data_IF_074863077119
#
_entry.id   IF_074863077119
#
_cell.length_a   1.000
_cell.length_b   1.000
_cell.length_c   1.000
_cell.angle_alpha   90.00
_cell.angle_beta   90.00
_cell.angle_gamma   90.00
#
_symmetry.space_group_name_H-M   'P 1'
#
loop_
_entity.id
_entity.type
_entity.pdbx_description
1 polymer ?
#
# COMPACT_ATOMS: atom_id res chain seq x y z
N UNK A 1 18.96 -21.49 -4.25
CA UNK A 1 17.55 -21.72 -5.36
C UNK A 1 17.65 -22.84 -6.20
N UNK A 2 17.03 -24.09 -6.24
CA UNK A 2 16.62 -24.49 -7.70
C UNK A 2 16.38 -23.80 -8.68
N UNK A 3 16.62 -24.17 -10.07
CA UNK A 3 16.47 -23.42 -11.03
C UNK A 3 15.07 -23.61 -11.42
N UNK A 4 14.17 -24.61 -10.83
CA UNK A 4 12.57 -24.56 -11.23
C UNK A 4 12.01 -23.62 -10.02
N UNK A 5 12.56 -22.96 -9.33
CA UNK A 5 11.83 -22.03 -7.90
C UNK A 5 12.57 -20.53 -8.74
N UNK A 6 13.47 -20.54 -9.24
CA UNK A 6 13.54 -19.08 -9.99
C UNK A 6 12.99 -18.86 -11.07
N UNK A 7 12.58 -19.99 -12.08
CA UNK A 7 11.78 -19.57 -13.44
C UNK A 7 10.65 -19.35 -12.51
N UNK A 8 10.00 -20.36 -11.89
CA UNK A 8 8.65 -19.84 -10.84
C UNK A 8 8.52 -18.39 -10.62
N UNK A 9 9.23 -17.91 -9.44
CA UNK A 9 9.44 -16.99 -8.85
C UNK A 9 9.41 -15.39 -10.35
N UNK A 10 10.40 -15.63 -11.00
CA UNK A 10 10.26 -15.06 -12.49
C UNK A 10 8.83 -14.63 -12.69
N UNK A 11 8.02 -16.25 -13.18
CA UNK A 11 7.13 -15.62 -13.75
C UNK A 11 5.73 -15.51 -12.82
N UNK A 12 6.23 -15.44 -11.58
CA UNK A 12 4.61 -14.65 -10.37
C UNK A 12 5.57 -12.88 -10.46
N UNK A 13 6.84 -12.85 -10.78
CA UNK A 13 7.07 -11.65 -10.70
C UNK A 13 6.11 -10.44 -12.30
N UNK A 14 6.09 -11.63 -13.27
CA UNK A 14 6.00 -11.39 -14.62
C UNK A 14 4.17 -11.27 -14.33
N UNK A 15 3.27 -12.56 -13.91
CA UNK A 15 2.22 -12.22 -13.89
C UNK A 15 1.51 -10.96 -12.78
N UNK A 16 2.01 -10.37 -11.74
CA UNK A 16 1.76 -9.36 -11.12
C UNK A 16 2.35 -8.03 -11.48
N UNK A 17 3.24 -7.73 -12.25
CA UNK A 17 3.97 -6.59 -13.08
C UNK A 17 2.93 -6.28 -14.44
N UNK A 18 2.54 -7.15 -15.21
CA UNK A 18 2.19 -7.63 -16.66
C UNK A 18 0.07 -7.73 -16.62
N UNK A 19 -0.20 -8.08 -15.16
CA UNK A 19 -1.31 -8.56 -14.86
C UNK A 19 -1.78 -10.28 -14.93
N UNK A 20 -3.42 -10.48 -14.61
CA UNK A 20 -3.61 -11.92 -15.00
C UNK A 20 -3.11 -12.66 -14.03
N UNK A 21 -3.44 -12.53 -12.79
CA UNK A 21 -2.98 -13.02 -11.69
C UNK A 21 -3.20 -14.89 -11.92
N UNK A 22 -2.38 -15.88 -11.43
CA UNK A 22 -3.00 -17.12 -11.12
C UNK A 22 -5.02 -16.95 -11.06
N UNK A 23 -5.15 -18.33 -11.68
CA UNK A 23 -6.57 -18.94 -10.67
C UNK A 23 -6.59 -18.78 -9.35
N UNK A 24 -7.90 -18.66 -9.01
CA UNK A 24 -7.40 -19.70 -7.11
C UNK A 24 -6.68 -21.15 -6.98
N UNK A 25 -7.20 -21.89 -7.54
CA UNK A 25 -6.25 -23.10 -7.81
C UNK A 25 -4.72 -23.73 -8.23
N UNK A 26 -4.58 -22.53 -8.72
CA UNK A 26 -3.00 -22.20 -8.76
C UNK A 26 -1.86 -21.24 -8.05
N UNK A 27 -2.40 -20.57 -7.21
CA UNK A 27 -2.00 -19.59 -6.14
C UNK A 27 -1.82 -18.49 -6.71
N UNK A 28 -3.58 -17.74 -6.83
CA UNK A 28 -3.78 -16.46 -6.39
C UNK A 28 -3.15 -15.89 -5.15
N UNK A 29 -3.62 -16.69 -4.53
CA UNK A 29 -3.02 -15.75 -2.94
C UNK A 29 -1.64 -15.48 -2.70
N UNK A 30 -0.52 -16.28 -3.52
CA UNK A 30 0.79 -16.16 -3.49
C UNK A 30 0.79 -15.11 -4.46
N UNK A 31 0.23 -14.65 -5.54
CA UNK A 31 0.80 -13.79 -6.69
C UNK A 31 -0.04 -12.58 -5.50
N UNK A 32 -1.15 -11.92 -5.32
CA UNK A 32 -1.10 -11.43 -4.29
C UNK A 32 -0.66 -10.57 -3.46
N UNK A 33 -0.31 -12.46 -2.25
CA UNK A 33 0.48 -11.75 -1.28
C UNK A 33 1.83 -10.79 -1.75
N UNK A 34 2.61 -11.80 -2.98
CA UNK A 34 4.01 -11.19 -2.91
C UNK A 34 3.73 -9.43 -3.83
N UNK A 35 2.52 -9.29 -4.77
CA UNK A 35 2.44 -8.32 -5.06
C UNK A 35 2.13 -7.33 -3.86
N UNK A 36 1.57 -7.45 -3.01
CA UNK A 36 1.35 -6.75 -1.49
C UNK A 36 2.73 -6.49 -0.69
N UNK A 37 3.76 -7.41 -0.78
CA UNK A 37 4.99 -7.28 -0.05
C UNK A 37 5.45 -6.18 -0.87
N UNK A 38 5.41 -6.43 -2.80
CA UNK A 38 6.66 -5.33 -2.97
C UNK A 38 5.56 -4.48 -2.70
N UNK A 39 4.64 -3.54 -2.51
CA UNK A 39 4.20 -2.23 -2.34
C UNK A 39 5.11 -1.46 -0.72
N UNK A 40 5.70 -2.44 -0.19
CA UNK A 40 6.48 -1.97 0.99
C UNK A 40 7.97 -1.25 0.55
N UNK A 41 8.19 -1.66 -0.92
CA UNK A 41 9.83 -1.45 -1.39
C UNK A 41 9.52 0.19 -2.25
N UNK A 42 8.22 0.49 -2.81
CA UNK A 42 7.78 1.85 -2.93
C UNK A 42 9.42 2.76 -2.87
N UNK A 43 9.91 3.19 -1.50
CA UNK A 43 10.82 3.76 -1.17
C UNK A 43 11.73 3.73 -1.41
N UNK A 44 12.21 2.06 -1.41
CA UNK A 44 13.50 1.37 -1.48
C UNK A 44 13.92 1.23 -3.13
N UNK A 45 12.61 1.67 -4.04
CA UNK A 45 12.79 1.65 -5.26
C UNK A 45 13.16 3.37 -5.43
N UNK A 46 12.47 3.94 -4.87
CA UNK A 46 13.30 5.50 -5.17
C UNK A 46 14.38 5.70 -5.07
N UNK A 47 14.90 5.01 -3.99
CA UNK A 47 16.45 5.41 -3.11
C UNK A 47 17.39 4.39 -4.28
N UNK A 48 16.96 3.22 -4.90
CA UNK A 48 17.65 2.95 -5.47
C UNK A 48 18.07 3.68 -6.93
N UNK A 49 17.12 3.83 -7.04
CA UNK A 49 17.15 4.90 -8.32
C UNK A 49 18.15 6.48 -8.14
N UNK A 50 17.96 6.57 -7.14
CA UNK A 50 18.63 7.88 -6.87
C UNK A 50 19.85 7.76 -7.03
N UNK A 51 20.24 6.45 -5.71
CA UNK A 51 21.61 6.00 -5.61
C UNK A 51 22.45 5.97 -7.09
N UNK A 52 21.47 5.00 -8.10
CA UNK A 52 22.34 4.54 -9.25
C UNK A 52 22.40 6.01 -10.18
N UNK A 53 21.20 7.28 -10.02
CA UNK A 53 21.59 8.55 -10.64
C UNK A 53 23.02 9.12 -10.26
N UNK A 54 22.97 9.20 -9.11
CA UNK A 54 24.48 9.67 -8.58
C UNK A 54 25.57 8.97 -9.00
N UNK A 55 25.78 7.62 -8.93
CA UNK A 55 26.43 6.43 -9.73
C UNK A 55 27.34 6.88 -11.12
N UNK A 56 26.07 7.06 -11.67
CA UNK A 56 26.43 7.57 -13.33
C UNK A 56 26.41 8.69 -13.52
N UNK A 57 26.18 9.84 -12.27
CA UNK A 57 26.30 11.63 -12.40
C UNK A 57 27.70 12.08 -12.46
N UNK A 58 28.51 12.34 -13.85
CA UNK A 58 29.61 13.05 -13.40
C UNK A 58 29.94 14.18 -12.34
N UNK A 59 28.80 15.01 -11.60
CA UNK A 59 28.94 16.03 -10.99
C UNK A 59 29.27 15.29 -9.56
N UNK A 60 28.90 13.99 -9.25
CA UNK A 60 29.04 13.87 -8.12
C UNK A 60 30.30 13.00 -7.00
N UNK A 61 30.85 13.90 -6.56
CA UNK A 61 32.05 13.08 -5.74
C UNK A 61 32.00 12.07 -5.11
N UNK A 62 32.51 10.86 -4.66
CA UNK A 62 31.93 10.09 -3.73
C UNK A 62 32.21 10.46 -2.13
N UNK A 63 32.89 11.24 -1.81
CA UNK A 63 32.77 12.14 -0.40
C UNK A 63 31.73 13.41 -0.11
N UNK A 64 31.15 13.95 -1.12
CA UNK A 64 29.91 14.96 -1.34
C UNK A 64 28.91 14.54 -0.86
N UNK A 65 28.10 15.25 0.10
CA UNK A 65 26.73 15.55 0.09
C UNK A 65 25.92 14.75 -1.12
N UNK A 66 25.27 14.16 -0.34
CA UNK A 66 24.35 12.95 -1.87
C UNK A 66 23.38 13.99 -2.38
N UNK A 67 22.95 13.82 -3.53
CA UNK A 67 22.14 14.78 -4.01
C UNK A 67 21.29 14.15 -4.50
N UNK A 68 20.03 14.09 -3.59
CA UNK A 68 18.83 13.62 -3.28
C UNK A 68 17.75 13.72 -3.96
N UNK A 69 18.26 15.03 -5.04
CA UNK A 69 17.66 15.45 -6.15
C UNK A 69 18.04 14.79 -7.65
N UNK A 70 18.84 13.66 -7.86
CA UNK A 70 19.37 13.02 -8.77
C UNK A 70 17.73 12.80 -9.74
N UNK A 71 17.90 12.84 -10.89
CA UNK A 71 16.62 12.33 -11.61
C UNK A 71 15.69 13.35 -11.73
N UNK A 72 15.35 14.60 -10.35
CA UNK A 72 14.53 15.88 -10.83
C UNK A 72 13.58 15.14 -9.89
N UNK A 73 12.30 16.45 -9.86
CA UNK A 73 11.51 16.12 -8.53
C UNK A 73 10.27 15.23 -9.03
N UNK A 74 10.03 15.06 -10.03
CA UNK A 74 9.14 14.24 -10.39
C UNK A 74 9.42 12.82 -10.49
N UNK A 75 10.33 12.64 -11.00
CA UNK A 75 10.89 10.97 -11.29
C UNK A 75 10.84 9.95 -10.42
N UNK A 76 11.18 10.64 -8.87
CA UNK A 76 11.30 9.60 -7.76
C UNK A 76 9.83 9.67 -7.34
N UNK A 77 9.06 10.42 -7.14
CA UNK A 77 7.75 10.23 -6.84
C UNK A 77 7.35 9.57 -7.63
N UNK A 78 7.48 9.18 -9.12
CA UNK A 78 6.62 8.31 -10.35
C UNK A 78 7.07 6.88 -9.80
N UNK A 79 8.06 6.55 -9.46
CA UNK A 79 8.82 5.41 -9.42
C UNK A 79 8.12 4.93 -8.07
N UNK A 80 8.07 5.98 -7.06
CA UNK A 80 7.18 5.33 -5.88
C UNK A 80 6.10 4.93 -5.79
N UNK A 81 5.36 5.55 -7.17
CA UNK A 81 4.06 5.50 -7.66
C UNK A 81 3.78 3.66 -8.23
N UNK A 82 5.09 3.30 -8.90
CA UNK A 82 4.63 1.83 -9.31
C UNK A 82 3.83 1.06 -8.82
N UNK A 83 4.11 1.15 -7.30
CA UNK A 83 4.09 -0.27 -6.61
C UNK A 83 2.40 -0.40 -6.81
N UNK A 84 2.07 0.75 -6.60
CA UNK A 84 0.67 1.37 -6.46
C UNK A 84 -0.35 1.06 -7.73
N UNK A 85 0.47 1.51 -8.97
CA UNK A 85 -0.58 0.86 -10.01
C UNK A 85 -0.12 0.14 -10.82
N UNK A 86 0.52 -0.80 -10.13
CA UNK A 86 0.22 -2.28 -10.81
C UNK A 86 -0.62 -2.83 -9.51
N UNK A 87 -0.71 -3.13 -8.25
CA UNK A 87 -2.27 -3.27 -7.53
C UNK A 87 -3.51 -2.94 -8.15
N UNK A 88 -3.55 -1.45 -8.67
CA UNK A 88 -4.80 -1.18 -9.28
C UNK A 88 -5.14 -1.70 -10.52
N UNK A 89 -3.96 -1.62 -11.42
CA UNK A 89 -4.36 -2.34 -12.75
C UNK A 89 -4.66 -3.93 -12.47
N UNK A 90 -4.11 -4.81 -11.46
CA UNK A 90 -4.72 -6.00 -10.83
C UNK A 90 -5.69 -6.00 -10.62
N UNK A 91 -6.24 -5.30 -10.02
CA UNK A 91 -7.87 -5.05 -9.34
C UNK A 91 -8.79 -4.67 -10.43
N UNK A 92 -8.51 -4.05 -10.90
CA UNK A 92 -8.85 -3.47 -12.14
C UNK A 92 -9.42 -4.40 -12.86
N UNK A 93 -8.64 -5.63 -13.64
CA UNK A 93 -8.17 -6.71 -14.61
C UNK A 93 -9.18 -7.73 -13.47
N UNK A 94 -8.76 -8.01 -11.97
CA UNK A 94 -9.51 -8.67 -11.71
C UNK A 94 -11.60 -8.20 -11.54
N UNK A 95 -12.10 -7.27 -11.68
CA UNK A 95 -13.05 -6.29 -11.49
C UNK A 95 -13.80 -6.77 -12.36
N UNK A 96 -13.27 -6.63 -13.84
CA UNK A 96 -13.37 -6.68 -15.34
C UNK A 96 -14.20 -8.24 -15.70
N UNK A 97 -12.73 -8.95 -15.09
CA UNK A 97 -13.16 -10.81 -15.10
C UNK A 97 -14.40 -11.08 -14.56
N UNK A 98 -14.82 -10.78 -13.13
CA UNK A 98 -16.01 -10.75 -12.53
C UNK A 98 -17.08 -10.61 -12.89
N UNK A 99 -16.85 -9.25 -13.32
CA UNK A 99 -18.35 -8.52 -14.56
C UNK A 99 -18.18 -9.70 -15.55
N UNK A 100 -17.05 -9.87 -16.42
CA UNK A 100 -17.85 -10.22 -17.57
C UNK A 100 -18.16 -11.68 -17.02
N UNK A 101 -17.69 -12.98 -16.60
CA UNK A 101 -17.84 -13.93 -15.73
C UNK A 101 -18.68 -14.27 -14.68
N UNK A 102 -19.76 -13.61 -14.37
CA UNK A 102 -21.03 -13.01 -13.67
C UNK A 102 -21.48 -14.08 -13.06
N UNK A 103 -21.21 -15.06 -11.94
CA UNK A 103 -21.69 -16.23 -11.46
C UNK A 103 -23.09 -15.52 -10.07
N UNK A 104 -23.90 -16.80 -9.87
CA UNK A 104 -24.87 -16.23 -8.93
C UNK A 104 -24.13 -16.12 -7.76
N UNK A 105 -23.05 -16.78 -7.58
CA UNK A 105 -21.80 -16.55 -6.22
C UNK A 105 -20.89 -15.53 -6.32
N UNK A 106 -20.40 -15.70 -7.44
CA UNK A 106 -19.34 -14.16 -7.21
C UNK A 106 -19.65 -12.93 -7.15
N UNK A 107 -20.89 -12.72 -7.01
CA UNK A 107 -21.49 -11.13 -6.75
C UNK A 107 -21.00 -10.23 -8.03
N UNK A 108 -21.15 -9.42 -7.80
CA UNK A 108 -21.08 -8.14 -8.81
C UNK A 108 -19.58 -7.70 -8.95
N UNK A 109 -18.64 -8.02 -8.30
CA UNK A 109 -16.86 -7.68 -8.15
C UNK A 109 -16.77 -6.46 -7.21
N UNK A 110 -17.65 -5.66 -6.68
CA UNK A 110 -17.36 -4.60 -5.48
C UNK A 110 -16.07 -4.57 -5.13
N UNK A 111 -16.09 -5.70 -4.35
CA UNK A 111 -14.62 -5.51 -3.40
C UNK A 111 -13.11 -5.81 -4.22
N UNK A 112 -13.19 -5.71 -5.54
CA UNK A 112 -12.19 -5.79 -6.45
C UNK A 112 -11.85 -4.24 -6.67
N UNK A 113 -13.64 -3.32 -6.86
CA UNK A 113 -12.99 -2.24 -7.19
C UNK A 113 -13.02 -1.53 -5.95
N UNK A 114 -12.76 -1.65 -4.72
CA UNK A 114 -12.79 -1.38 -3.32
C UNK A 114 -11.13 -1.42 -2.72
N UNK A 115 -10.53 -2.73 -3.46
CA UNK A 115 -9.68 -2.92 -3.05
C UNK A 115 -8.87 -1.87 -4.47
N UNK A 116 -9.35 -1.73 -5.50
CA UNK A 116 -8.39 -0.73 -6.35
C UNK A 116 -8.92 0.81 -6.11
N UNK A 117 -9.75 1.16 -5.21
CA UNK A 117 -9.38 2.45 -4.71
C UNK A 117 -8.53 2.53 -3.55
N UNK A 118 -8.20 1.83 -2.90
CA UNK A 118 -7.39 1.47 -1.77
C UNK A 118 -6.14 2.02 -2.49
N UNK A 119 -5.79 1.38 -3.26
CA UNK A 119 -4.50 1.64 -4.23
C UNK A 119 -4.16 3.00 -4.81
N UNK A 120 -5.64 3.47 -5.14
CA UNK A 120 -5.78 5.03 -5.86
C UNK A 120 -5.21 5.94 -5.27
N UNK A 121 -5.64 5.87 -3.54
CA UNK A 121 -5.84 6.68 -2.48
C UNK A 121 -4.70 7.31 -2.73
N UNK A 122 -3.47 6.08 -2.73
CA UNK A 122 -2.42 6.75 -2.72
C UNK A 122 -1.44 7.76 -3.46
N UNK A 123 -1.99 7.70 -4.57
CA UNK A 123 -1.78 8.94 -5.73
C UNK A 123 -1.74 10.21 -5.25
N UNK A 124 -3.00 11.00 -4.81
CA UNK A 124 -3.29 12.35 -4.58
C UNK A 124 -1.80 12.82 -3.19
N UNK A 125 -1.61 11.49 -2.70
CA UNK A 125 -0.69 11.67 -2.00
C UNK A 125 0.54 11.51 -2.48
N UNK A 126 1.22 11.18 -3.23
CA UNK A 126 2.43 10.87 -3.81
C UNK A 126 2.35 12.20 -5.19
N UNK A 127 1.62 12.62 -5.69
CA UNK A 127 1.30 13.62 -6.78
C UNK A 127 1.63 15.22 -5.47
N UNK A 128 0.50 15.01 -4.52
CA UNK A 128 0.74 16.62 -4.45
C UNK A 128 1.50 16.84 -2.92
N UNK A 129 2.56 15.77 -2.61
CA UNK A 129 4.25 15.90 -2.17
C UNK A 129 5.24 16.26 -2.90
N UNK A 130 5.27 15.38 -4.32
CA UNK A 130 5.64 15.89 -5.57
C UNK A 130 5.76 17.30 -5.70
N UNK A 131 4.17 17.92 -6.20
CA UNK A 131 4.15 19.18 -6.55
C UNK A 131 4.89 20.42 -5.43
N UNK A 132 4.70 19.92 -4.13
CA UNK A 132 5.19 20.99 -3.28
C UNK A 132 6.98 21.02 -3.13
N UNK A 133 7.91 19.72 -3.49
CA UNK A 133 9.23 20.06 -3.32
C UNK A 133 9.70 20.22 -5.24
N UNK A 134 9.12 20.28 -6.28
CA UNK A 134 8.96 20.75 -7.17
C UNK A 134 9.44 22.28 -7.81
N UNK A 135 9.22 22.82 -6.55
CA UNK A 135 8.39 24.72 -6.42
C UNK A 135 10.24 25.12 -5.73
N UNK A 136 11.03 25.48 -6.86
CA UNK A 136 12.17 26.33 -5.95
C UNK A 136 11.70 28.16 -6.21
N UNK A 137 11.40 28.71 -5.20
CA UNK A 137 11.40 30.34 -5.42
C UNK A 137 12.25 31.18 -6.05
N UNK A 138 13.65 30.33 -6.17
CA UNK A 138 14.92 31.18 -6.83
C UNK A 138 14.85 31.60 -8.32
N UNK A 139 14.28 31.05 -9.36
CA UNK A 139 14.05 31.33 -10.07
C UNK A 139 13.34 31.69 -11.05
N UNK A 140 12.78 32.99 -10.22
CA UNK A 140 11.51 33.44 -10.83
C UNK A 140 11.90 35.34 -10.47
N UNK A 141 13.35 35.28 -11.42
CA UNK A 141 13.45 36.90 -11.49
C UNK A 141 12.61 38.22 -11.71
N UNK A 142 11.75 38.56 -10.81
CA UNK A 142 10.90 39.78 -11.46
C UNK A 142 11.21 40.92 -10.31
N UNK A 143 10.19 41.85 -10.53
CA UNK A 143 10.56 43.34 -10.24
C UNK A 143 9.48 43.49 -9.33
N UNK A 144 9.25 44.76 -8.59
CA UNK A 144 10.01 44.58 -6.90
C UNK A 144 8.70 44.89 -5.94
N UNK A 145 8.39 44.42 -4.90
CA UNK A 145 7.38 44.73 -4.09
C UNK A 145 5.93 44.11 -3.73
N UNK A 146 5.31 44.80 -5.21
CA UNK A 146 3.92 44.82 -5.55
C UNK A 146 3.24 43.46 -6.00
N UNK A 147 3.78 43.09 -7.06
CA UNK A 147 3.54 41.85 -7.47
C UNK A 147 3.62 40.56 -7.06
N UNK A 148 5.20 40.76 -5.57
CA UNK A 148 5.94 40.11 -5.01
C UNK A 148 4.99 39.72 -4.03
N UNK A 149 4.00 40.62 -2.99
CA UNK A 149 3.16 40.54 -2.33
C UNK A 149 1.65 39.64 -2.83
N UNK A 150 1.20 39.92 -4.00
CA UNK A 150 0.27 39.35 -4.43
C UNK A 150 0.52 38.01 -4.57
N UNK A 151 1.78 37.89 -5.16
CA UNK A 151 2.25 36.32 -5.59
C UNK A 151 2.41 35.55 -4.25
N UNK A 152 3.00 36.48 -2.89
CA UNK A 152 3.40 35.63 -2.09
C UNK A 152 2.21 35.23 -1.37
N UNK A 153 1.12 36.24 -1.65
CA UNK A 153 -0.11 35.64 -0.34
C UNK A 153 -0.56 34.34 -1.54
N UNK A 154 -0.74 34.27 -2.91
CA UNK A 154 -1.36 33.57 -3.61
C UNK A 154 -0.69 32.29 -3.62
N UNK A 155 0.72 32.78 -3.26
CA UNK A 155 1.63 31.51 -3.28
C UNK A 155 1.54 30.59 -2.18
N UNK A 156 1.28 31.18 -1.13
CA UNK A 156 0.71 30.82 0.36
C UNK A 156 -0.12 30.12 0.62
N UNK A 157 -1.18 30.86 -0.07
CA UNK A 157 -2.65 30.26 -0.12
C UNK A 157 -2.76 29.04 -1.17
N UNK A 158 -2.08 28.96 -2.43
CA UNK A 158 -1.52 27.52 -3.28
C UNK A 158 -1.21 26.61 -2.28
N UNK A 159 0.24 26.95 -1.59
CA UNK A 159 0.32 25.87 -1.14
C UNK A 159 -0.08 25.24 0.51
N UNK A 160 -0.54 26.49 1.41
CA UNK A 160 -1.06 25.77 2.20
C UNK A 160 -2.63 25.13 1.94
N UNK A 161 -3.31 25.22 0.55
CA UNK A 161 -4.13 24.39 0.12
C UNK A 161 -3.66 22.94 -0.31
N UNK A 162 -2.42 23.41 -0.79
CA UNK A 162 -1.85 21.87 -1.01
C UNK A 162 -1.74 20.94 -0.24
N UNK A 163 -1.21 21.97 0.93
CA UNK A 163 -0.73 21.45 2.53
C UNK A 163 -1.91 20.22 2.81
N UNK A 164 -2.97 21.17 3.15
CA UNK A 164 -4.62 20.59 3.39
C UNK A 164 -4.98 19.42 2.92
N UNK A 165 -5.41 19.86 1.48
CA UNK A 165 -5.41 18.27 0.45
C UNK A 165 -4.01 17.25 0.51
N UNK A 166 -3.11 17.76 0.85
CA UNK A 166 -1.61 16.28 0.61
C UNK A 166 -2.61 15.85 2.20
N UNK A 167 -2.57 16.31 3.12
CA UNK A 167 -2.83 15.91 4.43
C UNK A 167 -4.31 14.64 5.22
N UNK A 168 -5.21 15.79 3.71
CA UNK A 168 -6.72 14.87 4.04
C UNK A 168 -6.53 13.92 3.37
N UNK A 169 -5.54 13.54 1.67
CA UNK A 169 -5.13 12.40 1.11
C UNK A 169 -4.41 11.72 2.08
N UNK A 170 -3.24 11.94 2.75
CA UNK A 170 -2.87 10.81 4.03
C UNK A 170 -3.67 10.17 4.77
N UNK A 171 -4.53 10.92 5.48
CA UNK A 171 -5.77 10.50 6.13
C UNK A 171 -6.65 9.87 5.72
N UNK A 172 -7.16 10.00 4.93
CA UNK A 172 -7.96 8.77 3.58
C UNK A 172 -7.08 7.75 3.09
N UNK A 173 -6.24 7.92 2.75
CA UNK A 173 -5.41 6.50 2.48
C UNK A 173 -4.83 5.82 3.58
N UNK A 174 -4.67 5.91 5.03
CA UNK A 174 -4.15 5.68 6.07
C UNK A 174 -5.52 4.86 7.13
N UNK A 175 -6.29 5.48 7.33
CA UNK A 175 -7.48 4.66 7.79
C UNK A 175 -8.16 4.18 6.60
N UNK A 176 -8.26 4.15 5.41
CA UNK A 176 -9.12 2.95 4.31
C UNK A 176 -8.05 2.14 4.23
N UNK A 177 -6.46 2.14 3.98
CA UNK A 177 -6.03 0.63 4.15
C UNK A 177 -6.00 0.22 5.66
N UNK A 178 -6.16 0.87 6.61
CA UNK A 178 -6.26 0.15 8.15
C UNK A 178 -7.47 -0.71 8.28
N UNK A 179 -8.86 -0.07 7.77
CA UNK A 179 -9.81 -0.59 7.70
C UNK A 179 -10.09 -2.08 6.52
N UNK A 180 -8.79 -1.95 6.02
CA UNK A 180 -8.55 -3.28 4.85
C UNK A 180 -8.07 -4.18 5.47
N UNK A 181 -7.24 -3.70 5.82
CA UNK A 181 -5.77 -5.35 6.40
C UNK A 181 -7.13 -5.22 7.51
N UNK A 182 -7.87 -4.33 8.83
CA UNK A 182 -8.52 -5.29 9.55
C UNK A 182 -10.01 -6.02 9.32
N UNK A 183 -10.28 -5.44 8.19
CA UNK A 183 -11.95 -6.12 8.17
C UNK A 183 -11.94 -7.01 6.67
N UNK A 184 -11.01 -7.08 5.52
CA UNK A 184 -10.77 -7.98 4.93
C UNK A 184 -9.71 -8.47 4.71
N UNK A 185 -8.19 -8.36 5.38
CA UNK A 185 -7.73 -8.97 4.90
C UNK A 185 -7.74 -9.73 6.23
N UNK A 186 -7.43 -9.67 7.47
CA UNK A 186 -7.54 -9.87 8.76
C UNK A 186 -8.66 -10.92 9.06
N UNK A 187 -10.33 -10.17 7.76
CA UNK A 187 -11.29 -10.82 8.36
C UNK A 187 -11.74 -10.67 9.81
N UNK A 188 -11.88 -9.54 10.47
CA UNK A 188 -11.89 -9.37 11.69
C UNK A 188 -13.58 -8.62 11.66
N UNK A 189 -14.09 -8.57 12.41
CA UNK A 189 -15.40 -8.31 13.16
C UNK A 189 -15.91 -6.83 13.68
N UNK A 190 -14.69 -6.27 13.90
CA UNK A 190 -14.46 -4.79 14.34
C UNK A 190 -14.94 -4.37 13.61
N UNK A 191 -15.29 -3.89 12.23
CA UNK A 191 -15.68 -2.90 11.48
C UNK A 191 -17.37 -3.49 10.45
N UNK A 192 -17.69 -5.16 11.51
CA UNK A 192 -18.86 -5.45 11.08
C UNK A 192 -20.59 -4.90 11.50
N UNK A 193 -21.08 -5.55 11.40
CA UNK A 193 -22.72 -4.97 12.01
C UNK A 193 -22.02 -5.37 13.36
N UNK A 194 -22.73 -4.36 14.47
CA UNK A 194 -23.16 -4.17 16.15
C UNK A 194 -23.48 -5.75 16.33
N UNK A 195 -24.20 -6.43 15.87
CA UNK A 195 -24.48 -8.14 15.59
C UNK A 195 -23.63 -8.78 16.09
N UNK A 196 -22.75 -8.52 14.99
CA UNK A 196 -21.37 -9.52 14.93
C UNK A 196 -19.98 -9.04 15.66
N UNK A 197 -20.52 -7.99 15.50
CA UNK A 197 -18.77 -7.15 16.51
C UNK A 197 -18.73 -7.53 18.17
N UNK A 198 -20.23 -8.27 18.42
CA UNK A 198 -20.83 -8.01 20.27
C UNK A 198 -21.34 -9.22 20.12
N UNK A 199 -21.22 -10.32 19.17
CA UNK A 199 -21.27 -11.88 19.52
C UNK A 199 -21.19 -12.55 20.50
N UNK A 200 -21.62 -12.87 21.90
CA UNK A 200 -20.75 -13.46 22.84
C UNK A 200 -20.20 -15.25 22.40
N UNK A 201 -20.08 -15.51 21.37
CA UNK A 201 -19.80 -16.57 21.08
C UNK A 201 -18.03 -16.76 20.98
N UNK A 202 -18.03 -15.36 20.74
CA UNK A 202 -16.33 -14.64 20.26
C UNK A 202 -16.00 -13.34 20.51
N UNK A 203 -14.32 -13.11 21.41
CA UNK A 203 -14.38 -11.49 21.64
C UNK A 203 -14.41 -10.54 20.73
N UNK A 204 -14.70 -9.22 21.24
CA UNK A 204 -15.05 -8.08 20.58
C UNK A 204 -14.17 -7.80 19.59
N UNK A 205 -15.09 -7.67 18.38
CA UNK A 205 -14.58 -7.45 17.29
C UNK A 205 -13.32 -8.50 16.51
N UNK A 206 -13.60 -9.86 16.96
CA UNK A 206 -12.84 -11.09 16.59
C UNK A 206 -13.54 -11.71 15.73
N UNK A 207 -12.83 -12.54 14.85
CA UNK A 207 -13.60 -13.73 14.26
C UNK A 207 -13.57 -14.76 15.22
N UNK A 208 -14.50 -15.57 14.92
CA UNK A 208 -14.83 -16.85 15.82
C UNK A 208 -13.86 -18.34 15.61
N UNK A 209 -13.03 -17.94 14.48
CA UNK A 209 -12.46 -19.31 14.46
C UNK A 209 -10.86 -18.13 13.73
N UNK A 210 -10.17 -19.01 15.07
CA UNK A 210 -8.14 -18.03 15.34
C UNK A 210 -7.60 -19.37 15.70
N UNK A 211 -6.51 -19.46 15.02
CA UNK A 211 -5.25 -20.44 15.41
C UNK A 211 -4.27 -19.67 16.40
N UNK A 212 -3.83 -19.10 16.52
CA UNK A 212 -3.26 -17.52 17.39
C UNK A 212 -4.32 -17.74 18.72
N UNK A 213 -3.86 -19.07 19.57
CA UNK A 213 -4.47 -18.88 20.82
C UNK A 213 -4.90 -17.63 21.64
N UNK A 214 -3.73 -16.84 21.59
CA UNK A 214 -3.73 -15.26 22.54
C UNK A 214 -4.66 -14.07 21.71
N UNK A 215 -5.70 -14.09 22.07
CA UNK A 215 -5.97 -13.12 21.90
C UNK A 215 -5.53 -11.38 21.17
N UNK A 216 -4.67 -11.24 22.44
CA UNK A 216 -4.23 -10.17 22.79
C UNK A 216 -2.76 -10.08 21.19
N UNK A 217 -2.92 -10.91 20.90
CA UNK A 217 -1.65 -11.01 19.47
C UNK A 217 -2.65 -10.17 18.99
N UNK A 218 -3.78 -10.34 19.04
CA UNK A 218 -4.94 -9.86 17.22
C UNK A 218 -5.03 -8.16 17.97
N UNK A 219 -5.33 -7.79 18.73
CA UNK A 219 -5.64 -6.39 19.41
C UNK A 219 -4.15 -5.73 19.46
N UNK A 220 -3.33 -6.56 19.46
CA UNK A 220 -1.57 -5.45 19.56
C UNK A 220 -1.53 -5.74 18.30
N UNK A 221 -1.58 -6.78 17.24
CA UNK A 221 -1.54 -6.76 15.76
C UNK A 221 -2.34 -5.06 15.04
N UNK A 222 -3.85 -5.19 15.36
CA UNK A 222 -4.52 -4.08 14.97
C UNK A 222 -3.78 -2.61 16.00
N UNK A 223 -3.49 -2.46 16.95
CA UNK A 223 -2.83 -1.13 17.47
C UNK A 223 -1.48 -0.98 16.65
N UNK A 224 -0.71 -1.80 16.63
CA UNK A 224 1.01 -1.80 15.92
C UNK A 224 0.51 -1.60 14.15
N UNK A 225 -0.19 -1.79 13.71
CA UNK A 225 -0.78 -1.50 12.29
C UNK A 225 -1.21 -0.09 11.81
N UNK A 226 -2.16 0.16 12.90
CA UNK A 226 -2.86 1.73 12.45
C UNK A 226 -1.47 2.66 13.25
N UNK A 227 -0.73 2.53 14.13
CA UNK A 227 0.65 3.43 14.79
C UNK A 227 1.70 3.52 13.64
N UNK A 228 1.93 2.19 12.93
CA UNK A 228 3.34 2.03 11.99
C UNK A 228 2.59 2.84 10.76
N UNK A 229 1.38 2.12 10.57
CA UNK A 229 0.75 3.17 9.04
C UNK A 229 0.71 4.50 8.92
N UNK A 230 0.22 4.98 10.56
CA UNK A 230 0.41 6.80 10.30
C UNK A 230 1.84 7.41 10.04
N UNK A 231 3.09 5.98 10.23
CA UNK A 231 4.55 6.77 9.81
C UNK A 231 4.98 6.75 8.23
N UNK A 232 3.86 5.62 7.04
CA UNK A 232 3.74 5.80 5.96
C UNK A 232 3.82 7.50 5.27
N UNK A 233 2.94 8.45 6.14
CA UNK A 233 3.03 9.50 5.73
C UNK A 233 3.66 10.67 6.08
N UNK A 234 4.41 10.39 7.44
CA UNK A 234 5.00 10.92 7.58
C UNK A 234 7.14 10.67 6.55
N UNK A 235 7.13 9.59 5.65
CA UNK A 235 7.69 9.49 4.51
C UNK A 235 7.76 10.98 3.73
N UNK A 236 6.68 10.95 3.57
CA UNK A 236 6.26 11.96 2.25
C UNK A 236 6.26 13.65 3.04
N UNK A 237 6.29 14.01 3.78
CA UNK A 237 6.26 15.37 4.45
C UNK A 237 7.24 15.84 3.84
N UNK A 238 7.50 17.09 3.50
CA UNK A 238 8.47 18.22 2.83
C UNK A 238 8.56 19.05 4.79
N UNK A 239 7.90 19.04 5.35
CA UNK A 239 8.01 19.48 6.90
C UNK A 239 9.63 18.28 7.57
N UNK A 240 8.85 17.41 7.49
CA UNK A 240 10.51 16.46 7.92
C UNK A 240 11.70 16.14 6.91
N UNK A 241 11.89 16.81 5.84
CA UNK A 241 13.10 17.25 4.99
C UNK A 241 14.42 16.95 5.66
N UNK A 242 14.48 18.02 6.86
CA UNK A 242 15.13 18.50 8.11
C UNK A 242 15.63 17.00 9.29
N UNK A 243 14.20 16.64 9.69
CA UNK A 243 14.56 15.13 10.34
C UNK A 243 14.73 13.90 9.73
N UNK A 244 14.70 13.62 7.74
CA UNK A 244 15.20 12.92 6.75
C UNK A 244 16.31 13.32 6.43
N UNK A 245 17.23 13.93 7.37
CA UNK A 245 18.78 14.65 7.25
C UNK A 245 19.63 13.34 8.14
N UNK A 246 18.73 13.12 9.41
CA UNK A 246 19.61 11.93 9.78
C UNK A 246 19.31 10.48 9.34
N UNK A 247 20.09 9.96 8.54
CA UNK A 247 19.87 8.80 7.84
C UNK A 247 19.36 7.64 8.27
N UNK A 248 19.50 7.87 9.38
CA UNK A 248 18.94 6.29 10.77
C UNK A 248 17.35 6.36 11.05
N UNK A 249 16.71 8.02 10.81
CA UNK A 249 15.14 7.73 11.15
C UNK A 249 14.43 7.22 9.38
N UNK A 250 15.21 7.47 8.08
CA UNK A 250 14.52 7.13 7.13
C UNK A 250 14.26 5.50 7.13
N UNK A 251 15.84 5.01 7.78
CA UNK A 251 16.29 3.42 7.56
C UNK A 251 15.46 2.45 9.02
N UNK A 252 15.14 3.27 9.59
CA UNK A 252 14.06 2.66 10.93
C UNK A 252 12.73 3.06 10.61
N UNK A 253 12.16 4.10 9.63
CA UNK A 253 10.92 3.76 9.32
C UNK A 253 10.63 2.98 8.49
N UNK A 254 11.61 2.48 7.08
CA UNK A 254 11.95 1.31 6.13
C UNK A 254 11.65 -0.23 6.96
N UNK A 255 12.22 -0.11 7.93
CA UNK A 255 12.44 -0.79 9.32
C UNK A 255 11.13 -1.74 9.89
N UNK A 256 10.50 -0.38 10.32
CA UNK A 256 9.66 -0.70 10.77
C UNK A 256 7.98 -1.28 9.95
N UNK A 257 8.24 -0.54 8.42
CA UNK A 257 7.30 -1.38 7.67
C UNK A 257 7.20 -2.29 7.13
N UNK A 258 8.91 -2.65 7.47
CA UNK A 258 8.84 -4.48 6.48
C UNK A 258 7.95 -5.25 8.35
N UNK A 259 8.69 -4.73 9.26
CA UNK A 259 8.12 -5.22 10.45
C UNK A 259 6.38 -5.38 10.35
N UNK A 260 6.14 -4.36 10.09
CA UNK A 260 4.61 -3.84 9.93
C UNK A 260 3.67 -5.32 9.00
N UNK A 261 4.34 -5.30 7.60
CA UNK A 261 4.12 -6.18 6.56
C UNK A 261 4.64 -7.53 7.04
N UNK A 262 5.64 -8.12 7.53
CA UNK A 262 5.96 -9.34 8.48
C UNK A 262 4.75 -9.88 8.96
N UNK A 263 4.18 -8.86 9.82
CA UNK A 263 3.20 -9.18 10.69
C UNK A 263 2.23 -9.36 10.18
N UNK A 264 1.46 -8.66 9.57
CA UNK A 264 0.27 -8.66 8.85
C UNK A 264 0.58 -10.05 7.76
N UNK A 265 1.78 -10.35 7.40
CA UNK A 265 1.81 -11.65 6.46
C UNK A 265 1.08 -12.82 7.33
N UNK A 266 1.15 -13.12 8.77
CA UNK A 266 0.48 -13.76 9.43
C UNK A 266 -0.68 -14.19 9.75
N UNK A 267 -1.37 -12.90 9.78
CA UNK A 267 -2.40 -12.63 10.42
C UNK A 267 -3.35 -13.73 8.40
N UNK A 268 -2.79 -12.80 7.93
CA UNK A 268 -3.04 -13.23 6.26
C UNK A 268 -3.03 -14.44 6.02
N UNK A 269 -2.05 -15.00 6.00
CA UNK A 269 -1.83 -16.68 5.90
C UNK A 269 -3.00 -17.35 6.70
N UNK A 270 -2.84 -17.12 7.93
CA UNK A 270 -4.05 -17.54 9.11
C UNK A 270 -5.37 -17.34 8.23
N UNK A 271 -6.25 -15.78 7.77
CA UNK A 271 -7.08 -15.90 7.63
C UNK A 271 -7.27 -17.07 6.01
N UNK A 272 -6.67 -17.08 5.21
CA UNK A 272 -6.47 -17.53 4.59
C UNK A 272 -6.38 -19.42 4.43
N UNK A 273 -5.94 -19.54 5.59
CA UNK A 273 -5.65 -21.07 5.92
C UNK A 273 -7.30 -21.72 6.54
N UNK A 274 -8.11 -20.26 7.24
CA UNK A 274 -9.52 -20.75 8.06
C UNK A 274 -10.37 -20.39 6.62
N UNK A 275 -10.38 -19.79 6.07
CA UNK A 275 -11.34 -19.70 4.60
C UNK A 275 -11.17 -21.09 4.03
N UNK A 276 -10.19 -21.49 3.61
CA UNK A 276 -9.41 -23.02 3.08
C UNK A 276 -10.24 -24.22 3.98
N UNK A 277 -9.98 -24.09 4.92
CA UNK A 277 -10.23 -25.38 5.94
C UNK A 277 -11.92 -25.42 6.44
N UNK A 278 -12.72 -24.26 6.43
CA UNK A 278 -13.91 -23.84 6.93
C UNK A 278 -15.01 -23.24 5.97
N UNK A 279 -14.63 -23.00 4.68
CA UNK A 279 -15.19 -22.25 4.04
C UNK A 279 -15.24 -20.96 3.99
N UNK A 280 -15.76 -19.57 3.01
CA UNK A 280 -15.38 -18.69 2.82
C UNK A 280 -16.31 -17.68 4.10
N UNK A 281 -16.30 -16.56 4.83
CA UNK A 281 -17.05 -15.57 5.23
C UNK A 281 -18.37 -15.37 4.51
N UNK A 282 -19.39 -15.07 5.26
CA UNK A 282 -20.49 -15.16 3.97
C UNK A 282 -20.75 -13.62 3.19
N UNK A 283 -19.65 -12.70 3.56
CA UNK A 283 -19.91 -11.77 2.80
C UNK A 283 -18.27 -11.25 1.57
N UNK A 284 -17.26 -12.53 1.82
CA UNK A 284 -15.98 -12.57 0.72
C UNK A 284 -15.62 -13.41 -0.40
N UNK A 285 -16.07 -12.32 -1.58
CA UNK A 285 -16.06 -12.63 -2.47
C UNK A 285 -14.41 -13.03 -3.02
N UNK A 286 -13.71 -12.62 -2.66
CA UNK A 286 -12.39 -12.58 -3.12
C UNK A 286 -11.23 -13.71 -3.60
N UNK A 287 -11.54 -15.05 -3.02
CA UNK A 287 -11.57 -15.98 -2.88
C UNK A 287 -12.63 -17.41 -3.62
N UNK A 288 -13.78 -16.67 -3.27
CA UNK A 288 -14.75 -18.15 -2.98
C UNK A 288 -15.60 -18.69 -4.05
N UNK A 289 -14.32 -19.17 -5.18
CA UNK A 289 -14.51 -20.76 -5.78
C UNK A 289 -14.19 -20.96 -5.48
N UNK A 290 -14.72 -22.45 -4.09
CA UNK A 290 -14.74 -23.67 -3.67
C UNK A 290 -15.10 -23.98 -4.74
N UNK A 291 -14.36 -24.59 -5.53
CA UNK A 291 -14.66 -26.08 -6.43
C UNK A 291 -15.10 -26.91 -5.45
N UNK A 292 -16.09 -27.34 -5.31
CA UNK A 292 -16.78 -28.94 -4.00
C UNK A 292 -15.67 -29.89 -4.60
N UNK A 293 -14.71 -30.18 -3.67
CA UNK A 293 -14.46 -31.66 -3.79
C UNK A 293 -15.69 -32.63 -3.09
N UNK A 294 -17.04 -32.41 -4.14
CA UNK A 294 -17.34 -34.06 -3.85
C UNK A 294 -16.25 -35.06 -3.97
N UNK A 295 -15.91 -35.25 -2.52
CA UNK A 295 -15.11 -36.76 -2.47
C UNK A 295 -16.04 -37.38 -2.60
N UNK A 296 -16.18 -37.93 -3.91
CA UNK A 296 -16.99 -39.54 -4.40
C UNK A 296 -15.70 -40.21 -3.98
N UNK A 297 -16.60 -40.99 -3.05
CA UNK A 297 -16.13 -42.54 -2.58
C UNK A 297 -14.37 -42.56 -2.14
#
# INVERSE_FOLDING_TARGET
>A
MSRSGRLHFLSTLKRISLGGLAEVKDGKFGDILLADVLTSYAKVLGDLFVSTCMLFSAKTTSTAKPDRGCGGAYLVPFIMSVPSIIRLRQCLIEYLRVRRNRTPTSGWGGQHLANALKYSSAFPVIFLSALQRGYDPKTFHMTEAGLFRLWYELFHLRRHFADKCRLFSVFVNSFYSFYWDVAKDWDLSLFSSSRDRNDPEHPYGLRRHRYFHAQEMYYTAIAIDLLLRCTWSFKLSPHLDHFNDLEGGIFLMELMEVVRRWMWIFFRVETEWVRNNRGPAPDDILLGEFGGKLDED
#
